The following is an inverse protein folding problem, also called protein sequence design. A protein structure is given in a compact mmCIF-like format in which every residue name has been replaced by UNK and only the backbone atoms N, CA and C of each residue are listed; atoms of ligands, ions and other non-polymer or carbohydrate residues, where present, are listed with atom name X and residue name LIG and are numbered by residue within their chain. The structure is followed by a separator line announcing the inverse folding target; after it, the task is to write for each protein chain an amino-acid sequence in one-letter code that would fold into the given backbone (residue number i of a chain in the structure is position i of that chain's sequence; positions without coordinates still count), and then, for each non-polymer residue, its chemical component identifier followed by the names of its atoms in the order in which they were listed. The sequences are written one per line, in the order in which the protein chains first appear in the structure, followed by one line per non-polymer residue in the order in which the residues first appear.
data_IF_630125690887
#
_entry.id   IF_630125690887
#
_cell.length_a   1.000
_cell.length_b   1.000
_cell.length_c   1.000
_cell.angle_alpha   90.00
_cell.angle_beta   90.00
_cell.angle_gamma   90.00
#
_symmetry.space_group_name_H-M   'P 1'
#
loop_
_entity.id
_entity.type
_entity.pdbx_description
1 polymer ?
#
# COMPACT_ATOMS: atom_id res chain seq x y z
N UNK A 1 28.29 15.70 39.86
CA UNK A 1 27.97 15.01 38.21
C UNK A 1 27.70 13.87 38.17
N UNK A 2 26.71 13.60 38.06
CA UNK A 2 25.83 12.78 37.52
C UNK A 2 25.55 12.29 35.97
N UNK A 3 26.17 10.97 35.36
CA UNK A 3 26.93 10.69 33.92
C UNK A 3 25.19 11.05 33.93
N UNK A 4 25.27 11.84 32.65
CA UNK A 4 23.99 12.08 31.60
C UNK A 4 23.21 10.48 31.16
N UNK A 5 22.11 10.60 31.66
CA UNK A 5 21.15 9.78 30.54
C UNK A 5 21.37 10.58 28.89
N UNK A 6 22.39 9.90 28.57
CA UNK A 6 22.19 9.80 26.66
C UNK A 6 21.63 8.72 26.34
N UNK A 7 20.17 9.91 25.55
CA UNK A 7 19.38 9.37 24.47
C UNK A 7 19.76 7.97 24.02
N UNK A 8 18.67 6.99 23.86
CA UNK A 8 19.18 5.71 23.66
C UNK A 8 19.01 5.67 21.95
N UNK A 9 20.29 5.24 20.62
CA UNK A 9 19.97 5.43 19.56
C UNK A 9 18.87 4.36 19.17
N UNK A 10 18.58 4.60 18.38
CA UNK A 10 17.14 3.38 17.60
C UNK A 10 18.12 3.33 16.03
N UNK A 11 17.36 2.10 15.64
CA UNK A 11 18.06 1.85 14.72
C UNK A 11 16.25 1.14 13.36
N UNK A 12 16.59 1.54 12.12
CA UNK A 12 15.80 0.83 11.63
C UNK A 12 16.24 0.10 10.18
N UNK A 13 15.73 -0.79 9.41
CA UNK A 13 16.16 -1.47 8.01
C UNK A 13 14.94 -0.68 7.04
N UNK A 14 15.45 0.11 6.14
CA UNK A 14 14.30 0.86 5.74
C UNK A 14 14.29 0.49 4.29
N UNK A 15 14.71 -0.97 3.72
CA UNK A 15 14.72 -1.31 2.21
C UNK A 15 14.06 -2.78 2.61
N UNK A 16 12.78 -3.52 2.19
CA UNK A 16 12.52 -4.75 2.31
C UNK A 16 13.30 -5.91 2.70
N UNK A 17 13.18 -6.29 3.83
CA UNK A 17 14.16 -7.65 4.53
C UNK A 17 13.12 -8.79 4.72
N UNK A 18 13.66 -10.16 4.48
CA UNK A 18 14.80 -10.30 3.40
C UNK A 18 14.33 -10.35 2.21
N UNK A 19 14.91 -9.70 1.00
CA UNK A 19 14.77 -8.93 -0.08
C UNK A 19 16.19 -9.49 -0.83
N UNK A 20 15.90 -9.80 -2.42
CA UNK A 20 16.93 -10.30 -3.38
C UNK A 20 16.99 -8.64 -3.57
N UNK A 21 17.96 -7.62 -2.95
CA UNK A 21 18.55 -6.37 -3.41
C UNK A 21 19.74 -6.75 -3.80
N UNK A 22 19.92 -5.46 -3.85
CA UNK A 22 21.90 -5.42 -4.04
C UNK A 22 22.29 -4.48 -3.12
N UNK A 23 21.45 -3.18 -2.38
CA UNK A 23 21.97 -2.70 -1.29
C UNK A 23 20.73 -2.45 -0.19
N UNK A 24 21.01 -2.44 0.54
CA UNK A 24 20.35 -2.36 1.71
C UNK A 24 19.91 -0.81 2.12
N UNK A 25 19.24 -0.29 2.83
CA UNK A 25 19.48 1.21 3.74
C UNK A 25 18.99 0.92 4.87
N UNK A 26 19.93 1.27 5.98
CA UNK A 26 19.71 0.91 7.70
C UNK A 26 20.20 2.53 7.59
N UNK A 27 19.28 3.01 9.21
CA UNK A 27 19.31 4.11 9.53
C UNK A 27 19.35 4.22 10.69
N UNK A 28 20.13 4.86 11.49
CA UNK A 28 20.30 4.90 13.02
C UNK A 28 19.66 6.87 12.95
N UNK A 29 18.76 6.82 14.02
CA UNK A 29 18.90 7.82 14.74
C UNK A 29 18.94 8.12 16.02
N UNK A 30 18.76 8.90 16.80
CA UNK A 30 18.89 9.71 18.12
C UNK A 30 19.32 10.89 18.32
N UNK A 31 20.04 10.87 19.67
CA UNK A 31 20.68 11.98 20.19
C UNK A 31 22.42 11.89 19.87
N UNK A 32 22.96 13.35 19.68
CA UNK A 32 24.49 12.96 18.40
C UNK A 32 25.32 12.37 19.17
N UNK A 33 25.25 12.08 20.68
CA UNK A 33 26.58 11.34 21.24
C UNK A 33 26.40 10.15 20.97
N UNK A 34 24.70 9.78 20.49
CA UNK A 34 24.27 8.08 21.04
C UNK A 34 24.93 7.41 19.46
N UNK A 35 24.82 8.49 18.75
CA UNK A 35 24.31 7.81 17.00
C UNK A 35 26.12 8.10 16.49
N UNK A 36 26.67 8.62 17.37
CA UNK A 36 28.43 8.86 17.14
C UNK A 36 28.61 7.68 17.77
N UNK A 37 28.74 7.46 18.84
CA UNK A 37 28.96 6.13 19.54
C UNK A 37 28.46 4.94 18.39
N UNK A 38 27.50 4.77 18.06
CA UNK A 38 27.00 3.24 16.70
C UNK A 38 28.10 3.90 15.86
N UNK A 39 28.70 5.14 15.16
CA UNK A 39 29.22 5.00 14.42
C UNK A 39 30.56 4.54 14.74
N UNK A 40 31.29 5.01 15.65
CA UNK A 40 31.90 4.47 15.57
C UNK A 40 32.80 3.27 16.11
N UNK A 41 31.34 2.52 16.56
CA UNK A 41 31.43 0.98 17.01
C UNK A 41 31.11 0.22 15.23
N UNK A 42 30.72 0.45 14.29
CA UNK A 42 30.36 0.15 12.69
C UNK A 42 31.57 0.76 12.20
N UNK A 43 32.72 1.33 12.47
CA UNK A 43 33.58 1.89 11.69
C UNK A 43 33.38 2.83 10.54
N UNK A 44 32.15 3.68 11.10
CA UNK A 44 31.35 5.07 10.21
C UNK A 44 31.84 6.14 10.58
N UNK A 45 32.62 6.46 11.51
CA UNK A 45 33.84 7.66 12.39
C UNK A 45 34.49 8.71 11.26
N UNK A 46 34.29 9.32 11.80
CA UNK A 46 34.82 11.19 11.07
C UNK A 46 33.67 11.23 10.18
N UNK A 47 33.38 12.72 10.32
CA UNK A 47 32.24 13.49 9.96
C UNK A 47 32.47 14.45 9.19
N UNK A 48 31.49 14.60 7.90
CA UNK A 48 31.26 15.79 6.91
C UNK A 48 29.62 15.62 7.22
N UNK A 49 28.94 16.96 7.68
CA UNK A 49 27.83 16.87 7.16
C UNK A 49 27.41 17.32 6.10
N UNK A 50 26.11 16.27 5.28
CA UNK A 50 25.59 16.10 4.30
C UNK A 50 26.86 15.36 3.32
N UNK A 51 27.55 14.93 3.84
CA UNK A 51 28.85 13.78 3.47
C UNK A 51 28.19 12.78 2.95
N UNK A 52 28.87 12.29 1.90
CA UNK A 52 29.21 10.69 2.10
C UNK A 52 30.73 9.82 2.07
N UNK A 53 30.54 9.02 2.29
CA UNK A 53 32.04 8.30 2.75
C UNK A 53 31.69 7.06 2.20
N UNK A 54 33.17 6.36 2.04
CA UNK A 54 33.28 4.96 1.51
C UNK A 54 33.68 4.27 3.24
N UNK A 55 33.38 3.57 3.98
CA UNK A 55 33.84 2.80 5.21
C UNK A 55 33.94 1.28 4.84
N UNK A 56 34.83 0.69 5.84
CA UNK A 56 34.74 -0.63 6.01
C UNK A 56 33.51 -1.11 7.12
N UNK A 57 32.17 -1.13 7.42
CA UNK A 57 31.16 -1.15 7.81
C UNK A 57 31.10 -2.66 8.97
N UNK A 58 31.39 -2.55 10.04
CA UNK A 58 31.37 -3.37 11.31
C UNK A 58 32.37 -4.54 10.90
N UNK A 59 33.97 -4.45 10.22
CA UNK A 59 34.87 -5.43 9.24
C UNK A 59 34.32 -6.04 8.56
N UNK A 60 33.22 -6.12 8.01
CA UNK A 60 32.79 -7.10 7.04
C UNK A 60 32.30 -6.32 5.44
N UNK A 61 31.62 -5.31 5.42
CA UNK A 61 31.31 -4.80 4.07
C UNK A 61 32.11 -3.22 3.68
N UNK A 62 32.22 -3.60 2.68
CA UNK A 62 32.58 -1.97 2.09
C UNK A 62 31.47 -1.37 1.07
N UNK A 63 31.37 -0.30 2.14
CA UNK A 63 30.03 0.46 1.87
C UNK A 63 29.71 1.68 2.38
N UNK A 64 28.94 2.30 1.60
CA UNK A 64 28.59 4.30 1.84
C UNK A 64 27.61 3.98 2.93
N UNK A 65 27.86 5.35 3.87
CA UNK A 65 28.10 5.74 5.38
C UNK A 65 27.32 7.44 4.98
N UNK A 66 26.21 8.04 5.29
CA UNK A 66 25.96 9.49 4.90
C UNK A 66 25.20 9.81 6.29
N UNK A 67 26.30 10.88 7.23
CA UNK A 67 25.80 11.56 8.16
C UNK A 67 25.22 12.78 7.69
N UNK A 68 23.74 12.78 7.60
CA UNK A 68 23.06 13.83 6.71
C UNK A 68 22.47 15.19 7.93
N UNK A 69 22.51 14.72 9.09
CA UNK A 69 22.86 15.69 10.30
C UNK A 69 23.19 15.24 11.35
N UNK A 70 23.39 15.78 12.31
CA UNK A 70 23.40 15.55 13.95
C UNK A 70 23.20 14.46 14.78
N UNK A 71 21.59 13.97 14.06
CA UNK A 71 21.38 12.83 14.55
C UNK A 71 20.42 11.97 13.95
N UNK A 72 20.96 12.08 12.53
CA UNK A 72 20.74 10.98 11.61
C UNK A 72 21.87 10.38 10.82
N UNK A 73 22.28 9.29 10.51
CA UNK A 73 23.19 8.68 10.29
C UNK A 73 22.37 7.46 9.23
N UNK A 74 22.49 7.32 7.87
CA UNK A 74 22.27 6.46 6.82
C UNK A 74 23.38 5.33 6.97
N UNK A 75 23.11 3.68 5.82
CA UNK A 75 24.28 2.93 6.03
C UNK A 75 23.66 2.13 4.61
N UNK A 76 24.69 2.03 3.63
CA UNK A 76 24.29 1.50 2.38
C UNK A 76 25.15 0.12 2.35
N UNK A 77 24.66 -1.01 2.99
CA UNK A 77 25.60 -2.12 2.97
C UNK A 77 24.75 -2.79 1.97
N UNK A 78 25.69 -3.86 1.12
CA UNK A 78 25.35 -4.83 0.47
C UNK A 78 23.58 -5.60 1.03
N UNK A 79 23.03 -5.97 0.15
CA UNK A 79 21.55 -6.32 1.46
C UNK A 79 22.38 -8.16 1.04
N UNK A 80 23.18 -8.68 1.40
CA UNK A 80 23.93 -10.06 1.86
C UNK A 80 23.10 -10.80 3.38
N UNK A 81 22.59 -11.61 3.62
CA UNK A 81 22.02 -11.53 4.61
C UNK A 81 23.24 -11.90 5.78
N UNK A 82 24.35 -12.47 5.68
CA UNK A 82 25.19 -12.37 6.61
C UNK A 82 25.78 -10.68 6.49
N UNK A 83 25.67 -10.04 5.57
CA UNK A 83 26.25 -8.60 6.18
C UNK A 83 25.41 -8.21 6.93
N UNK A 84 23.93 -8.13 6.51
CA UNK A 84 22.71 -7.35 7.13
C UNK A 84 23.07 -7.71 8.83
N UNK A 85 22.91 -9.53 9.01
CA UNK A 85 23.03 -9.62 10.62
C UNK A 85 24.08 -9.36 11.29
N UNK A 86 25.59 -9.27 10.50
CA UNK A 86 26.49 -8.85 10.93
C UNK A 86 26.87 -7.66 11.44
N UNK A 87 26.08 -6.62 10.74
CA UNK A 87 26.12 -4.61 10.69
C UNK A 87 24.72 -4.67 11.99
N UNK A 88 23.73 -4.97 11.81
CA UNK A 88 23.06 -4.93 13.03
C UNK A 88 23.33 -5.46 14.58
N UNK A 89 23.97 -6.85 14.00
CA UNK A 89 24.29 -7.20 15.43
C UNK A 89 25.96 -6.62 15.81
N UNK A 90 25.79 -5.63 15.26
CA UNK A 90 27.10 -4.27 15.81
C UNK A 90 26.65 -3.23 16.16
N UNK A 91 25.51 -3.01 15.56
CA UNK A 91 24.86 -1.91 16.25
C UNK A 91 24.16 -1.86 17.47
N UNK A 92 23.67 -2.97 17.57
CA UNK A 92 22.83 -3.50 18.54
C UNK A 92 23.74 -3.67 20.20
N UNK A 93 24.82 -4.57 19.59
CA UNK A 93 25.95 -4.01 20.64
C UNK A 93 26.23 -2.73 21.53
N UNK A 94 26.13 -1.86 20.99
CA UNK A 94 25.97 -0.34 21.75
C UNK A 94 25.18 0.27 22.19
N UNK A 95 24.31 -0.99 22.26
CA UNK A 95 22.59 -0.61 23.10
C UNK A 95 21.36 0.00 22.00
N UNK A 96 21.82 -0.07 21.17
CA UNK A 96 20.48 0.69 19.91
C UNK A 96 19.79 -0.24 19.86
N UNK A 97 18.67 0.85 19.92
CA UNK A 97 17.26 -0.77 19.70
C UNK A 97 16.59 -0.57 18.31
N UNK A 98 15.94 -1.50 17.96
CA UNK A 98 15.20 -1.59 16.81
C UNK A 98 14.02 -0.62 16.93
N UNK A 99 13.61 0.10 15.83
CA UNK A 99 12.67 0.88 15.53
C UNK A 99 11.64 -0.30 14.51
N UNK A 100 10.39 -0.34 14.77
CA UNK A 100 9.25 -1.34 14.16
C UNK A 100 8.68 -0.02 13.22
N UNK A 101 9.27 0.34 11.84
CA UNK A 101 8.88 1.86 11.09
C UNK A 101 9.58 3.34 11.50
N UNK A 102 9.85 3.62 11.08
CA UNK A 102 10.42 4.66 11.22
C UNK A 102 9.50 5.96 11.52
N UNK A 103 9.94 6.61 12.72
CA UNK A 103 9.49 7.71 12.90
C UNK A 103 9.21 8.77 11.88
N UNK A 104 8.43 9.83 11.29
CA UNK A 104 8.46 10.11 10.50
C UNK A 104 8.90 11.42 10.19
N UNK A 105 9.43 11.86 11.21
CA UNK A 105 10.77 13.27 11.38
C UNK A 105 11.99 12.54 11.26
N UNK A 106 12.10 11.28 11.99
CA UNK A 106 13.29 10.56 11.80
C UNK A 106 13.58 9.91 10.25
N UNK A 107 12.17 9.50 9.94
CA UNK A 107 12.58 9.37 8.27
C UNK A 107 12.63 10.48 7.45
N UNK A 108 12.28 11.46 7.48
CA UNK A 108 12.55 12.74 6.56
C UNK A 108 13.09 14.11 7.54
N UNK A 109 14.06 14.28 8.05
CA UNK A 109 14.70 15.28 8.68
C UNK A 109 14.95 16.27 7.51
N UNK A 110 14.79 16.29 6.89
CA UNK A 110 14.81 17.72 5.91
C UNK A 110 13.37 17.93 6.10
N UNK A 111 12.06 17.22 6.10
CA UNK A 111 11.14 18.54 6.32
C UNK A 111 10.56 18.78 6.93
N UNK A 112 9.93 20.13 6.67
CA UNK A 112 9.76 22.00 7.21
C UNK A 112 8.69 21.18 8.84
N UNK A 113 7.69 20.48 8.53
CA UNK A 113 6.97 20.24 10.12
C UNK A 113 6.59 18.80 9.63
N UNK A 114 5.78 18.66 10.71
CA UNK A 114 5.59 17.27 11.53
C UNK A 114 5.00 16.63 10.15
N UNK A 115 3.43 17.82 9.61
CA UNK A 115 2.49 16.78 8.69
C UNK A 115 3.16 16.72 7.21
N UNK A 116 4.19 17.73 6.48
CA UNK A 116 5.17 17.08 5.69
C UNK A 116 5.91 15.80 5.82
N UNK A 117 6.49 15.75 7.56
CA UNK A 117 7.31 14.49 7.69
C UNK A 117 6.29 13.52 6.73
N UNK A 118 4.98 12.90 7.67
CA UNK A 118 4.14 12.05 7.80
C UNK A 118 3.59 12.54 6.24
N UNK A 119 3.62 13.17 5.35
CA UNK A 119 2.93 13.63 4.56
C UNK A 119 3.80 12.36 3.43
N UNK A 120 5.36 12.33 3.82
CA UNK A 120 6.55 11.93 3.02
C UNK A 120 6.17 10.31 3.15
N UNK A 121 6.44 10.58 4.26
CA UNK A 121 5.89 8.54 5.19
C UNK A 121 5.07 7.80 4.34
N UNK A 122 4.03 8.66 4.50
CA UNK A 122 2.98 7.77 3.62
C UNK A 122 2.80 8.06 2.43
N UNK A 123 3.43 8.90 1.59
CA UNK A 123 4.02 8.63 0.26
C UNK A 123 4.47 7.60 -0.03
N UNK A 124 5.67 7.33 0.68
CA UNK A 124 6.82 6.15 0.29
C UNK A 124 6.19 4.68 0.25
N UNK A 125 4.77 4.70 1.12
CA UNK A 125 4.47 3.12 1.04
C UNK A 125 2.94 3.25 0.68
N UNK A 126 2.65 4.47 -0.21
CA UNK A 126 1.19 4.73 -1.01
C UNK A 126 1.36 3.60 -2.11
N UNK A 127 0.10 3.05 -1.85
CA UNK A 127 -0.04 1.80 -3.08
C UNK A 127 -0.70 2.48 -4.44
N UNK A 128 -1.68 3.99 -4.25
CA UNK A 128 -1.65 4.28 -5.05
C UNK A 128 -1.29 5.71 -5.68
N UNK A 129 -0.65 5.77 -7.26
CA UNK A 129 -0.52 6.91 -7.80
C UNK A 129 -1.40 8.09 -7.17
N UNK A 130 -2.59 8.10 -7.39
CA UNK A 130 -3.17 8.80 -6.65
C UNK A 130 -3.25 10.08 -5.52
N UNK A 131 -2.75 9.06 -4.48
CA UNK A 131 -1.95 9.58 -3.43
C UNK A 131 -0.94 10.58 -3.47
N UNK A 132 -0.24 10.68 -4.78
CA UNK A 132 0.88 11.82 -4.40
C UNK A 132 0.31 13.39 -4.18
N UNK A 133 -0.37 14.00 -5.44
CA UNK A 133 -0.86 15.17 -4.76
C UNK A 133 -1.98 15.74 -3.82
N UNK A 134 -2.46 14.23 -3.81
CA UNK A 134 -3.36 14.41 -2.12
C UNK A 134 -2.82 14.98 -1.00
N UNK A 135 -1.15 13.65 -0.41
CA UNK A 135 -0.36 13.87 0.51
C UNK A 135 0.12 15.05 0.49
N UNK A 136 0.62 15.44 -0.85
CA UNK A 136 2.20 16.86 -0.83
C UNK A 136 1.06 17.58 -0.75
N UNK A 137 -0.34 18.14 -0.72
CA UNK A 137 -0.97 19.22 -0.27
C UNK A 137 -1.07 19.12 0.82
N UNK A 138 -1.19 18.17 1.86
CA UNK A 138 -1.64 17.98 3.29
C UNK A 138 -0.99 19.44 4.52
N UNK A 139 0.49 19.93 4.27
CA UNK A 139 1.10 20.70 4.54
C UNK A 139 0.13 22.21 4.42
N UNK A 140 -0.15 21.96 3.38
CA UNK A 140 -1.06 23.46 3.19
C UNK A 140 -2.44 23.63 3.67
N UNK A 141 -3.24 22.23 3.81
CA UNK A 141 -4.35 22.06 4.28
C UNK A 141 -3.92 22.21 5.52
N UNK A 142 -3.31 21.26 6.53
CA UNK A 142 -3.43 21.75 7.55
C UNK A 142 -2.81 23.31 8.29
N UNK A 143 -2.33 24.06 7.61
CA UNK A 143 -1.76 25.03 8.01
C UNK A 143 -3.23 26.00 7.82
N UNK A 144 -4.46 25.83 7.04
CA UNK A 144 -6.03 26.27 6.68
C UNK A 144 -6.51 25.59 7.79
N UNK A 145 -6.24 24.53 9.06
CA UNK A 145 -7.33 23.66 8.94
C UNK A 145 -8.35 24.84 9.86
N UNK A 146 -8.23 25.54 10.39
CA UNK A 146 -8.58 26.58 11.57
C UNK A 146 -9.88 27.40 10.32
N UNK A 147 -9.35 27.45 9.14
CA UNK A 147 -10.81 28.25 8.14
C UNK A 147 -11.60 27.27 7.46
N UNK A 148 -10.91 25.78 7.07
CA UNK A 148 -11.82 24.60 6.53
C UNK A 148 -12.04 23.72 7.15
N UNK A 149 -11.21 23.50 7.74
CA UNK A 149 -11.63 22.28 8.93
C UNK A 149 -11.01 20.92 8.43
N UNK A 150 -11.51 20.01 8.50
CA UNK A 150 -10.92 18.32 7.96
C UNK A 150 -11.98 17.67 7.44
N UNK A 151 -11.51 16.73 6.33
CA UNK A 151 -12.39 16.13 5.70
C UNK A 151 -13.60 15.42 6.62
N UNK A 152 -14.87 15.32 6.09
CA UNK A 152 -15.66 14.52 6.70
C UNK A 152 -15.14 12.60 6.53
N UNK A 153 -15.62 11.78 7.87
CA UNK A 153 -15.06 10.11 7.64
C UNK A 153 -15.63 10.03 6.34
N UNK A 154 -16.55 9.95 5.41
CA UNK A 154 -16.30 9.07 4.16
C UNK A 154 -15.58 9.36 3.48
N UNK A 155 -14.75 11.17 3.24
CA UNK A 155 -13.93 11.17 2.25
C UNK A 155 -12.84 10.59 2.85
N UNK A 156 -13.00 10.54 4.61
CA UNK A 156 -11.34 10.33 4.83
C UNK A 156 -11.10 9.03 4.81
N UNK A 157 -12.37 8.07 4.90
CA UNK A 157 -12.88 6.61 4.32
C UNK A 157 -11.85 6.27 2.73
N UNK A 158 -12.68 7.20 1.40
CA UNK A 158 -12.44 7.12 0.80
C UNK A 158 -11.15 7.41 0.33
N UNK A 159 -10.39 8.34 0.60
CA UNK A 159 -8.72 8.74 0.99
C UNK A 159 -7.41 7.95 1.23
N UNK A 160 -8.35 7.42 2.44
CA UNK A 160 -7.62 5.89 3.07
C UNK A 160 -7.38 5.03 2.39
N UNK A 161 -8.32 4.90 1.15
CA UNK A 161 -8.00 3.63 -0.11
C UNK A 161 -7.02 4.06 -0.97
N UNK A 162 -6.23 5.03 -0.78
CA UNK A 162 -5.16 5.63 -1.88
C UNK A 162 -3.99 5.12 -1.19
N UNK A 163 -4.09 4.53 0.11
CA UNK A 163 -2.79 4.23 1.09
C UNK A 163 -2.75 2.81 1.20
N UNK A 164 -4.03 2.52 1.47
CA UNK A 164 -4.77 0.75 1.70
C UNK A 164 -5.18 0.55 0.36
N UNK A 165 -4.68 -0.57 -0.07
CA UNK A 165 -5.50 -1.36 -1.61
C UNK A 165 -6.85 -1.81 -1.23
N UNK A 166 -8.02 -1.09 -1.92
CA UNK A 166 -9.16 -1.94 -1.46
C UNK A 166 -9.27 -3.41 -1.76
N UNK A 167 -10.56 -3.80 -1.34
CA UNK A 167 -10.70 -5.20 -1.86
C UNK A 167 -11.94 -5.08 -2.48
N UNK A 168 -11.43 -5.34 -4.03
CA UNK A 168 -12.69 -5.68 -5.11
C UNK A 168 -13.11 -7.18 -5.35
N UNK A 169 -14.34 -7.54 -5.00
CA UNK A 169 -14.60 -9.28 -5.11
C UNK A 169 -15.64 -9.06 -6.17
N UNK A 170 -14.98 -9.46 -7.63
CA UNK A 170 -15.77 -10.48 -8.87
C UNK A 170 -16.46 -12.13 -8.37
N UNK A 171 -17.57 -11.77 -8.50
CA UNK A 171 -19.07 -12.72 -8.34
C UNK A 171 -19.73 -13.13 -9.46
N UNK A 172 -20.17 -13.65 -9.42
CA UNK A 172 -21.09 -14.21 -10.86
C UNK A 172 -21.58 -15.49 -11.51
N UNK A 173 -22.04 -15.88 -11.90
CA UNK A 173 -22.66 -17.11 -12.37
C UNK A 173 -20.93 -18.13 -13.32
N UNK A 174 -21.00 -19.24 -13.09
CA UNK A 174 -19.96 -20.24 -13.96
C UNK A 174 -19.72 -19.77 -15.11
N UNK A 175 -18.45 -19.64 -15.28
CA UNK A 175 -17.99 -19.46 -16.84
C UNK A 175 -18.63 -18.20 -17.38
N UNK A 176 -19.25 -17.03 -16.50
CA UNK A 176 -20.08 -15.89 -17.41
C UNK A 176 -18.91 -14.86 -17.66
N UNK A 177 -17.26 -15.34 -17.34
CA UNK A 177 -15.91 -14.12 -17.94
C UNK A 177 -15.66 -13.71 -16.94
N UNK A 178 -15.56 -14.01 -15.45
CA UNK A 178 -15.01 -13.39 -14.50
C UNK A 178 -13.63 -13.25 -14.57
N UNK A 179 -12.48 -14.72 -14.40
CA UNK A 179 -11.26 -14.88 -14.72
C UNK A 179 -11.20 -13.65 -16.16
N UNK A 180 -11.71 -13.82 -17.20
CA UNK A 180 -10.87 -13.11 -18.27
C UNK A 180 -11.18 -11.47 -17.99
N UNK A 181 -12.31 -10.82 -17.41
CA UNK A 181 -12.01 -9.68 -16.78
C UNK A 181 -10.84 -9.62 -15.60
N UNK A 182 -10.67 -10.06 -14.94
CA UNK A 182 -9.44 -9.84 -14.65
C UNK A 182 -7.96 -10.10 -15.14
N UNK A 183 -7.97 -10.80 -16.05
CA UNK A 183 -6.73 -10.92 -16.74
C UNK A 183 -6.68 -9.57 -17.99
N UNK A 184 -7.88 -9.07 -18.40
CA UNK A 184 -8.08 -8.00 -19.38
C UNK A 184 -7.58 -6.61 -18.25
N UNK A 185 -8.48 -6.44 -16.92
CA UNK A 185 -7.46 -5.52 -16.40
C UNK A 185 -6.00 -5.45 -15.79
N UNK A 186 -6.24 -6.84 -15.37
CA UNK A 186 -4.22 -7.10 -14.99
C UNK A 186 -3.62 -6.17 -15.97
N UNK A 187 -3.82 -6.86 -17.42
CA UNK A 187 -2.98 -6.67 -18.45
C UNK A 187 -3.12 -5.06 -19.15
N UNK A 188 -3.65 -4.20 -18.50
CA UNK A 188 -3.59 -2.53 -18.92
C UNK A 188 -3.10 -1.88 -18.15
N UNK A 189 -2.60 -2.34 -17.04
CA UNK A 189 -1.50 -1.56 -15.97
C UNK A 189 -1.45 -2.50 -14.62
N UNK A 190 -0.44 -3.83 -14.88
CA UNK A 190 -0.04 -4.61 -13.41
C UNK A 190 0.81 -3.75 -12.20
N UNK A 191 0.72 -3.22 -11.40
CA UNK A 191 1.61 -2.97 -10.51
C UNK A 191 2.33 -4.41 -9.72
N UNK A 192 2.93 -5.07 -10.70
CA UNK A 192 3.62 -6.39 -9.92
C UNK A 192 4.38 -6.07 -8.60
N UNK A 193 3.45 -6.59 -7.42
CA UNK A 193 4.26 -6.87 -6.04
C UNK A 193 4.38 -8.19 -5.46
N UNK A 194 5.61 -8.44 -5.40
CA UNK A 194 6.20 -9.85 -4.94
C UNK A 194 5.38 -10.38 -3.82
N UNK A 195 5.02 -11.58 -3.62
CA UNK A 195 4.81 -12.26 -2.66
C UNK A 195 5.09 -11.54 -1.35
N UNK A 196 3.88 -10.75 -0.67
CA UNK A 196 3.65 -10.64 0.68
C UNK A 196 3.66 -11.77 1.24
N UNK A 197 4.56 -12.45 2.36
CA UNK A 197 3.73 -13.92 3.18
C UNK A 197 2.73 -13.49 4.06
N UNK A 198 1.33 -14.36 3.87
CA UNK A 198 0.28 -14.10 4.29
C UNK A 198 -0.88 -14.20 3.69
N UNK A 199 -0.73 -14.28 2.20
CA UNK A 199 -1.82 -14.47 1.55
C UNK A 199 -2.35 -15.74 1.32
N UNK A 200 -2.80 -16.13 2.01
CA UNK A 200 -4.41 -17.28 2.02
C UNK A 200 -4.14 -17.99 0.59
N UNK A 201 -3.45 -18.83 0.37
CA UNK A 201 -3.00 -20.02 -0.41
C UNK A 201 -4.14 -19.94 -2.04
N UNK A 202 -5.42 -19.38 -1.61
CA UNK A 202 -6.63 -20.67 -2.00
C UNK A 202 -7.80 -19.40 -3.27
N UNK A 203 -7.03 -18.07 -3.19
CA UNK A 203 -8.03 -16.73 -4.12
C UNK A 203 -6.94 -16.86 -5.28
N UNK A 204 -7.19 -16.45 -6.47
CA UNK A 204 -6.64 -15.82 -7.40
C UNK A 204 -6.80 -14.64 -7.47
N UNK A 205 -6.00 -13.69 -6.82
CA UNK A 205 -6.23 -12.31 -7.36
C UNK A 205 -4.91 -11.00 -7.64
N UNK A 206 -5.19 -10.31 -8.26
CA UNK A 206 -3.54 -9.29 -8.10
C UNK A 206 -4.27 -7.91 -7.79
N UNK A 207 -2.86 -7.15 -7.41
CA UNK A 207 -2.64 -5.68 -7.76
C UNK A 207 -2.85 -4.92 -9.21
N UNK A 208 -3.94 -4.49 -9.63
CA UNK A 208 -4.71 -4.05 -10.54
C UNK A 208 -4.56 -2.53 -10.09
N UNK A 209 -3.90 -1.21 -11.74
CA UNK A 209 -4.13 0.07 -11.54
C UNK A 209 -5.90 0.02 -12.02
N UNK A 210 -6.60 1.09 -11.48
CA UNK A 210 -7.83 1.38 -12.33
C UNK A 210 -7.30 2.95 -12.07
N UNK A 211 -6.91 3.69 -13.04
CA UNK A 211 -7.07 4.60 -13.16
C UNK A 211 -5.79 5.91 -11.98
N UNK A 212 -5.26 4.93 -12.11
CA UNK A 212 -4.33 5.57 -10.78
C UNK A 212 -4.42 5.07 -9.34
N UNK A 213 -6.06 4.64 -9.03
CA UNK A 213 -6.44 3.48 -7.84
C UNK A 213 -5.72 2.31 -7.94
N UNK A 214 -5.14 1.69 -7.22
CA UNK A 214 -4.63 0.54 -6.90
C UNK A 214 -5.62 -0.15 -5.97
N UNK A 215 -5.77 -1.41 -6.56
CA UNK A 215 -6.71 -2.16 -6.08
C UNK A 215 -6.69 -3.46 -5.96
N UNK A 216 -6.65 -4.33 -4.67
CA UNK A 216 -6.66 -6.00 -4.55
C UNK A 216 -7.62 -6.17 -5.19
N UNK A 217 -7.46 -6.66 -6.85
CA UNK A 217 -9.02 -7.68 -7.09
C UNK A 217 -9.04 -8.93 -6.98
N UNK A 218 -10.00 -10.15 -6.08
CA UNK A 218 -10.00 -11.30 -6.28
C UNK A 218 -11.47 -11.61 -7.51
N UNK A 219 -10.66 -12.56 -8.05
CA UNK A 219 -11.61 -13.23 -8.82
C UNK A 219 -12.68 -14.62 -7.86
N UNK A 220 -13.59 -14.31 -7.74
CA UNK A 220 -13.92 -15.41 -6.69
C UNK A 220 -14.77 -16.84 -7.38
N UNK A 221 -14.43 -17.62 -7.58
CA UNK A 221 -15.44 -19.28 -7.72
C UNK A 221 -17.07 -18.67 -8.02
N UNK A 222 -17.32 -19.10 -9.40
CA UNK A 222 -18.37 -19.22 -10.06
C UNK A 222 -19.50 -20.00 -9.55
N UNK A 223 -20.56 -19.79 -8.97
CA UNK A 223 -21.33 -20.53 -8.57
C UNK A 223 -22.97 -19.81 -9.27
N UNK A 224 -23.37 -21.11 -9.78
CA UNK A 224 -24.80 -21.05 -10.07
C UNK A 224 -26.37 -21.52 -8.98
N UNK A 225 -26.68 -20.86 -8.30
CA UNK A 225 -27.76 -21.45 -7.13
C UNK A 225 -29.09 -22.18 -7.50
N UNK A 226 -29.34 -22.33 -9.14
CA UNK A 226 -30.28 -23.68 -9.35
C UNK A 226 -29.22 -24.63 -10.34
N UNK A 227 -27.94 -24.91 -9.76
CA UNK A 227 -27.25 -26.19 -10.01
C UNK A 227 -27.16 -26.92 -8.63
N UNK A 228 -27.72 -27.51 -8.33
CA UNK A 228 -27.82 -27.94 -6.92
C UNK A 228 -26.86 -29.04 -5.93
N UNK A 229 -25.24 -28.92 -7.22
CA UNK A 229 -24.13 -29.88 -7.22
C UNK A 229 -23.44 -29.48 -5.37
N UNK A 230 -23.11 -30.46 -4.85
CA UNK A 230 -22.03 -29.85 -3.64
C UNK A 230 -21.08 -28.93 -3.75
N UNK A 231 -20.51 -29.18 -4.60
CA UNK A 231 -19.45 -28.71 -5.39
C UNK A 231 -19.65 -27.20 -5.49
N UNK A 232 -21.66 -26.76 -5.91
CA UNK A 232 -21.53 -25.42 -5.85
C UNK A 232 -22.01 -24.65 -4.39
N UNK A 233 -22.26 -25.32 -3.65
CA UNK A 233 -22.26 -24.91 -2.15
C UNK A 233 -20.76 -24.27 -1.79
N UNK A 234 -19.43 -25.20 -1.68
CA UNK A 234 -18.97 -24.99 -1.10
C UNK A 234 -18.04 -23.55 -2.07
N UNK A 235 -17.77 -23.58 -3.49
CA UNK A 235 -17.94 -22.31 -3.90
C UNK A 235 -18.40 -20.82 -3.43
N UNK A 236 -19.38 -21.06 -3.56
CA UNK A 236 -20.83 -20.36 -2.72
C UNK A 236 -20.59 -19.58 -1.97
N UNK A 237 -19.71 -20.33 -0.91
CA UNK A 237 -19.59 -20.09 0.90
C UNK A 237 -18.18 -19.59 0.45
N UNK A 238 -17.41 -19.94 -0.50
CA UNK A 238 -16.09 -19.30 -0.47
C UNK A 238 -16.18 -17.66 -1.26
N UNK A 239 -16.69 -17.81 -2.18
CA UNK A 239 -17.60 -16.32 -2.89
C UNK A 239 -18.28 -15.63 -1.46
N UNK A 240 -18.88 -15.71 -0.89
CA UNK A 240 -20.22 -15.24 -0.21
C UNK A 240 -19.04 -14.82 0.87
N UNK A 241 -17.95 -15.52 1.55
CA UNK A 241 -17.45 -15.14 2.46
C UNK A 241 -16.67 -14.00 2.00
N UNK A 242 -15.54 -14.01 0.45
CA UNK A 242 -14.20 -12.76 -0.12
C UNK A 242 -15.26 -11.68 0.02
N UNK A 243 -16.28 -11.61 -0.73
CA UNK A 243 -17.53 -10.44 -0.74
C UNK A 243 -18.16 -10.36 0.35
N UNK A 244 -18.12 -10.24 1.32
CA UNK A 244 -18.67 -10.06 2.53
C UNK A 244 -17.07 -8.94 3.48
N UNK A 245 -15.85 -9.23 2.65
CA UNK A 245 -14.86 -8.82 3.58
C UNK A 245 -14.82 -7.30 2.41
N UNK A 246 -15.23 -7.46 1.49
CA UNK A 246 -14.76 -6.80 0.34
C UNK A 246 -15.44 -5.31 0.11
N UNK A 247 -14.44 -4.15 -0.24
CA UNK A 247 -14.79 -2.70 -0.30
C UNK A 247 -15.85 -2.50 -1.27
N UNK A 248 -15.79 -3.06 -2.60
CA UNK A 248 -16.51 -3.29 -3.27
C UNK A 248 -16.98 -4.74 -4.02
N UNK A 249 -18.17 -5.11 -4.08
CA UNK A 249 -18.35 -6.40 -5.15
C UNK A 249 -18.55 -5.84 -6.82
N UNK A 250 -18.07 -6.78 -7.61
CA UNK A 250 -18.44 -6.47 -9.02
C UNK A 250 -19.20 -7.51 -9.02
N UNK A 251 -20.81 -7.63 -9.43
CA UNK A 251 -21.91 -8.55 -9.74
C UNK A 251 -21.41 -8.79 -11.11
N UNK A 252 -21.36 -9.83 -11.61
CA UNK A 252 -20.71 -10.09 -13.21
C UNK A 252 -22.44 -10.74 -13.53
N UNK A 253 -22.60 -10.51 -15.36
CA UNK A 253 -23.67 -11.04 -15.55
C UNK A 253 -23.13 -10.92 -17.18
N UNK A 254 -23.72 -11.94 -17.74
CA UNK A 254 -24.16 -11.84 -19.49
C UNK A 254 -25.40 -12.03 -20.41
N UNK A 255 -25.80 -12.04 -21.34
CA UNK A 255 -27.29 -11.84 -21.89
C UNK A 255 -27.37 -13.40 -21.80
N UNK A 256 -26.62 -14.26 -21.63
CA UNK A 256 -27.14 -15.47 -21.43
C UNK A 256 -27.31 -16.55 -20.41
N UNK A 257 -26.65 -15.99 -19.67
CA UNK A 257 -26.62 -16.54 -17.94
C UNK A 257 -27.43 -15.98 -16.64
N UNK A 258 -27.34 -14.10 -17.30
CA UNK A 258 -28.51 -13.01 -16.51
C UNK A 258 -27.21 -13.15 -15.77
N UNK A 259 -27.56 -12.42 -14.17
CA UNK A 259 -27.19 -11.92 -12.73
C UNK A 259 -27.68 -12.67 -11.57
N UNK A 260 -26.87 -12.94 -10.81
CA UNK A 260 -27.07 -14.01 -9.63
C UNK A 260 -28.04 -13.07 -9.21
N UNK A 261 -29.22 -14.02 -8.76
CA UNK A 261 -31.00 -12.83 -7.91
C UNK A 261 -29.97 -12.21 -6.46
N UNK A 262 -29.24 -13.21 -5.84
CA UNK A 262 -28.82 -12.65 -4.59
C UNK A 262 -27.32 -12.06 -4.59
N UNK A 263 -27.48 -10.77 -4.37
CA UNK A 263 -25.91 -10.11 -4.29
C UNK A 263 -26.16 -9.06 -3.12
N UNK A 264 -24.73 -8.85 -2.60
CA UNK A 264 -25.02 -7.60 -1.80
C UNK A 264 -25.82 -6.51 -2.25
N UNK A 265 -26.45 -5.79 -1.70
CA UNK A 265 -27.48 -4.48 -1.92
C UNK A 265 -26.19 -3.50 -2.68
N UNK A 266 -25.16 -3.65 -2.21
CA UNK A 266 -24.64 -2.07 -3.16
C UNK A 266 -23.07 -2.41 -4.05
N UNK A 267 -23.65 -3.70 -4.17
CA UNK A 267 -22.84 -4.46 -5.68
C UNK A 267 -23.17 -4.00 -6.82
N UNK A 268 -21.83 -3.76 -7.75
CA UNK A 268 -21.82 -3.36 -9.05
C UNK A 268 -22.29 -3.97 -9.78
N UNK A 269 -22.95 -4.13 -10.53
CA UNK A 269 -23.69 -4.86 -11.56
C UNK A 269 -22.77 -4.66 -13.02
N UNK A 270 -22.21 -5.41 -13.71
CA UNK A 270 -21.30 -5.03 -15.04
C UNK A 270 -22.00 -6.53 -15.50
N UNK A 271 -22.19 -6.05 -16.59
CA UNK A 271 -22.45 -7.02 -18.35
C UNK A 271 -21.41 -7.43 -18.29
N UNK A 272 -21.17 -8.62 -18.93
CA UNK A 272 -19.77 -9.20 -19.53
C UNK A 272 -20.02 -9.52 -20.88
N UNK A 273 -19.00 -9.71 -21.62
CA UNK A 273 -19.30 -10.10 -23.14
C UNK A 273 -20.15 -9.62 -23.87
N UNK A 274 -20.46 -8.47 -24.01
CA UNK A 274 -21.26 -6.97 -24.46
C UNK A 274 -21.60 -7.25 -25.96
N UNK A 275 -19.87 -7.44 -26.72
CA UNK A 275 -20.04 -8.10 -28.20
C UNK A 275 -20.97 -9.36 -28.55
N UNK A 276 -21.49 -10.15 -27.53
CA UNK A 276 -22.46 -11.09 -27.60
C UNK A 276 -24.10 -10.96 -27.31
N UNK A 277 -24.20 -9.42 -26.64
CA UNK A 277 -25.54 -9.41 -26.51
C UNK A 277 -25.93 -8.35 -25.14
N UNK A 278 -26.76 -8.17 -24.77
CA UNK A 278 -26.59 -7.24 -23.50
C UNK A 278 -28.51 -7.58 -22.97
N UNK A 279 -28.28 -8.06 -22.02
CA UNK A 279 -29.65 -8.52 -21.32
C UNK A 279 -29.36 -7.96 -20.10
N UNK A 280 -30.59 -7.37 -19.01
CA UNK A 280 -30.77 -7.20 -17.77
C UNK A 280 -30.17 -5.72 -17.62
N UNK A 281 -30.27 -5.02 -16.57
CA UNK A 281 -29.86 -3.91 -15.83
C UNK A 281 -28.43 -4.04 -15.00
N UNK A 282 -27.35 -3.18 -16.07
CA UNK A 282 -26.18 -3.00 -15.79
C UNK A 282 -25.57 -1.91 -15.71
N UNK A 283 -24.92 -1.39 -14.65
CA UNK A 283 -24.37 0.08 -14.90
C UNK A 283 -22.97 0.17 -15.51
N UNK A 284 -22.45 -0.97 -16.03
CA UNK A 284 -22.05 -0.81 -17.30
C UNK A 284 -21.74 -2.25 -18.29
N UNK A 285 -21.43 -2.36 -19.41
CA UNK A 285 -21.50 -3.75 -20.16
C UNK A 285 -20.04 -3.57 -21.04
N UNK A 286 -19.20 -4.74 -20.73
CA UNK A 286 -17.86 -4.76 -21.21
C UNK A 286 -17.67 -5.82 -22.32
N UNK A 287 -17.07 -5.67 -23.09
CA UNK A 287 -16.09 -6.76 -23.92
C UNK A 287 -14.76 -6.83 -23.31
N UNK A 288 -14.27 -7.87 -22.78
CA UNK A 288 -12.58 -7.76 -22.96
C UNK A 288 -12.29 -8.52 -24.16
N UNK A 289 -12.95 -9.15 -25.16
CA UNK A 289 -12.31 -9.16 -26.91
C UNK A 289 -12.17 -8.04 -26.95
N UNK A 290 -13.28 -6.73 -27.43
CA UNK A 290 -13.45 -6.23 -28.41
C UNK A 290 -12.35 -4.60 -27.65
N UNK A 291 -12.55 -4.80 -25.87
CA UNK A 291 -12.20 -3.53 -25.63
C UNK A 291 -13.24 -2.48 -24.73
N UNK A 292 -14.39 -2.52 -25.51
CA UNK A 292 -15.43 -1.79 -25.03
C UNK A 292 -16.09 -1.91 -24.25
N UNK A 293 -16.51 -0.90 -23.35
CA UNK A 293 -16.29 -0.31 -22.03
C UNK A 293 -15.31 -0.69 -21.03
N UNK A 294 -14.70 -1.04 -21.23
CA UNK A 294 -13.58 -1.35 -19.80
C UNK A 294 -13.31 -0.11 -19.71
N UNK A 295 -12.66 1.05 -20.50
CA UNK A 295 -12.58 2.19 -19.40
C UNK A 295 -13.45 2.56 -18.76
N UNK A 296 -15.08 2.41 -19.05
CA UNK A 296 -15.64 3.46 -18.52
C UNK A 296 -16.33 2.70 -17.13
N UNK A 297 -16.14 1.04 -17.12
CA UNK A 297 -15.69 0.24 -15.92
C UNK A 297 -14.51 0.83 -14.82
N UNK A 298 -13.43 1.03 -15.74
CA UNK A 298 -12.28 1.77 -14.69
C UNK A 298 -13.02 2.84 -14.16
N UNK A 299 -13.60 3.79 -14.70
CA UNK A 299 -13.67 5.06 -14.12
C UNK A 299 -14.96 4.63 -13.41
N UNK A 300 -15.93 4.07 -13.17
CA UNK A 300 -16.99 3.61 -12.55
C UNK A 300 -16.53 2.86 -10.71
N UNK A 301 -15.52 1.97 -11.24
CA UNK A 301 -15.12 1.52 -9.99
C UNK A 301 -13.96 2.75 -9.40
N UNK A 302 -13.10 3.02 -10.09
CA UNK A 302 -12.21 3.94 -9.32
C UNK A 302 -13.45 5.18 -8.82
N UNK A 303 -14.31 6.06 -9.18
CA UNK A 303 -15.43 6.98 -8.66
C UNK A 303 -16.54 6.46 -7.57
N UNK A 304 -16.34 4.88 -7.85
CA UNK A 304 -17.15 4.33 -6.68
C UNK A 304 -16.48 4.13 -5.19
N UNK A 305 -15.15 3.76 -5.77
CA UNK A 305 -14.28 3.60 -3.88
C UNK A 305 -13.65 4.18 -3.77
N UNK A 306 -13.29 5.86 -4.51
CA UNK A 306 -12.28 7.22 -4.36
C UNK A 306 -12.74 7.93 -5.34
N UNK A 307 -14.08 9.21 -4.87
CA UNK A 307 -14.84 9.62 -6.03
C UNK A 307 -13.84 10.85 -6.10
N UNK A 308 -14.31 11.36 -7.34
CA UNK A 308 -13.42 12.41 -7.49
C UNK A 308 -13.72 13.73 -6.74
N UNK A 309 -14.91 14.32 -6.53
CA UNK A 309 -15.12 14.81 -5.02
C UNK A 309 -13.92 15.04 -4.33
N UNK A 310 -13.93 13.68 -3.47
CA UNK A 310 -12.90 13.59 -2.61
C UNK A 310 -11.11 13.59 -2.47
N UNK A 311 -10.97 13.30 -4.07
CA UNK A 311 -9.79 13.74 -4.33
C UNK A 311 -9.17 15.41 -4.54
N UNK A 312 -10.43 15.87 -4.92
CA UNK A 312 -10.44 17.50 -5.15
C UNK A 312 -10.62 18.39 -3.85
N UNK A 313 -11.16 17.84 -2.76
CA UNK A 313 -11.25 18.14 -1.29
C UNK A 313 -10.33 18.91 -1.16
N UNK A 314 -10.15 20.56 -0.78
CA UNK A 314 -9.20 21.91 -0.52
C UNK A 314 -8.85 20.99 1.33
N UNK A 315 -10.11 20.21 2.58
CA UNK A 315 -9.67 20.44 3.83
C UNK A 315 -8.97 19.26 3.77
N UNK A 316 -8.46 19.41 5.07
CA UNK A 316 -7.48 18.80 5.54
C UNK A 316 -7.58 17.12 6.02
N UNK A 317 -6.85 16.28 5.67
CA UNK A 317 -7.20 14.59 6.09
C UNK A 317 -5.96 14.16 7.00
N UNK A 318 -6.45 13.46 8.03
CA UNK A 318 -5.81 12.92 9.15
C UNK A 318 -5.41 11.21 8.48
N UNK A 319 -4.10 11.45 7.00
CA UNK A 319 -3.74 10.25 7.01
C UNK A 319 -2.87 8.98 7.66
N UNK A 320 -2.49 9.78 8.90
CA UNK A 320 -2.31 9.05 9.96
C UNK A 320 -2.93 7.89 11.18
N UNK A 321 -4.47 8.24 10.62
CA UNK A 321 -5.15 7.49 11.87
C UNK A 321 -6.00 7.04 10.86
N UNK A 322 -5.38 5.82 10.23
CA UNK A 322 -5.77 4.68 8.90
C UNK A 322 -6.21 3.50 9.32
N UNK A 323 -5.18 3.29 10.62
CA UNK A 323 -5.13 1.89 11.28
C UNK A 323 -6.85 2.11 12.15
N UNK A 324 -7.08 3.30 12.82
CA UNK A 324 -8.33 3.64 13.62
C UNK A 324 -9.69 3.56 12.87
N UNK A 325 -9.67 4.10 11.71
CA UNK A 325 -10.84 4.69 11.05
C UNK A 325 -11.02 3.07 9.61
N UNK A 326 -10.35 1.93 9.83
CA UNK A 326 -11.32 0.95 9.37
C UNK A 326 -11.56 -0.09 10.34
N UNK A 327 -11.44 -0.13 11.65
CA UNK A 327 -12.07 -0.36 12.49
C UNK A 327 -13.51 -0.16 13.01
N UNK A 328 -14.68 0.23 12.28
CA UNK A 328 -15.85 0.98 12.69
C UNK A 328 -16.92 0.36 11.68
#
# INVERSE_FOLDING_TARGET
MSAGEGGIARWSLDTPWPARGAIAVLRVSGEEAAVDAVAAAIGAAGHVPAGMMLRTLAGTDRALACRFDGRTLLLFPHAGRAIIESLVGAIERTGAQREDGPDARSAFPEARDEVEARALLALAGAASPLAADVLLAQRERWSRIGELGEVDLETAGALARLLRPPLVAAVGPPNVGKSSLLNALAGRSVSIVADEPGTTRDHVGAMIDLGGLVVRWIDCPGFDPREGDTLTLEAQHAAAKIAGTADLVIGCGDAASGFLETMRADALRVGLRADLGRDGDAAAWVSTRTGEGMHELVTLVRERLVPAAALADPRAWRFWDVDTQAGG
#
